data_IF_340104178203
#
_entry.id   IF_340104178203
#
_cell.length_a   1.000
_cell.length_b   1.000
_cell.length_c   1.000
_cell.angle_alpha   90.00
_cell.angle_beta   90.00
_cell.angle_gamma   90.00
#
_symmetry.space_group_name_H-M   'P 1'
#
loop_
_entity.id
_entity.type
_entity.pdbx_description
1 polymer ?
#
# COMPACT_ATOMS: atom_id res chain seq x y z
N UNK A 1 42.41 71.47 0.92
CA UNK A 1 43.02 70.99 -0.52
C UNK A 1 42.35 69.63 -0.56
N UNK A 2 42.00 69.12 -1.23
CA UNK A 2 41.72 67.93 -2.17
C UNK A 2 41.29 66.49 -1.48
N UNK A 3 39.91 66.11 -1.47
CA UNK A 3 40.02 65.26 -2.52
C UNK A 3 39.88 63.55 -1.60
N UNK A 4 38.83 63.23 -1.29
CA UNK A 4 38.14 62.03 -1.64
C UNK A 4 38.38 60.95 -2.31
N UNK A 5 38.40 59.85 -1.81
CA UNK A 5 38.10 58.15 -2.25
C UNK A 5 36.63 57.36 -1.17
N UNK A 6 35.56 57.16 -2.26
CA UNK A 6 34.68 56.65 -1.34
C UNK A 6 35.08 54.91 -1.50
N UNK A 7 34.91 54.21 -0.61
CA UNK A 7 34.53 52.88 -0.30
C UNK A 7 33.10 52.46 -0.64
N UNK A 8 32.63 51.43 -1.80
CA UNK A 8 31.05 51.22 -2.09
C UNK A 8 30.83 50.27 -1.19
N UNK A 9 30.02 50.30 -0.16
CA UNK A 9 29.18 49.22 0.32
C UNK A 9 28.60 48.37 -1.22
N UNK A 10 28.78 47.01 -1.65
CA UNK A 10 28.01 46.09 -2.31
C UNK A 10 27.48 45.23 -1.32
N UNK A 11 25.76 45.53 -1.44
CA UNK A 11 24.92 44.86 -0.58
C UNK A 11 24.51 43.69 -1.73
N UNK A 12 24.97 42.28 -1.18
CA UNK A 12 24.52 41.31 -2.11
C UNK A 12 23.32 41.27 -1.48
N UNK A 13 22.10 41.31 -2.41
CA UNK A 13 20.92 41.11 -2.06
C UNK A 13 20.33 39.65 -2.44
N UNK A 14 20.93 38.15 -1.56
CA UNK A 14 20.53 37.27 -2.08
C UNK A 14 19.14 36.78 -1.55
N UNK A 15 18.61 36.70 -2.97
CA UNK A 15 17.41 36.36 -3.07
C UNK A 15 17.14 34.80 -3.00
N UNK A 16 17.08 34.57 -1.58
CA UNK A 16 16.54 32.97 -1.37
C UNK A 16 15.33 32.68 -2.30
N UNK A 17 15.27 32.45 -3.25
CA UNK A 17 14.26 31.67 -3.66
C UNK A 17 14.01 30.52 -2.92
N UNK A 18 13.06 30.44 -1.96
CA UNK A 18 12.57 29.36 -1.43
C UNK A 18 11.60 28.13 -1.98
N UNK A 19 12.26 27.21 -2.61
CA UNK A 19 11.76 26.19 -3.19
C UNK A 19 11.03 25.48 -2.36
N UNK A 20 9.83 26.11 -1.83
CA UNK A 20 8.56 25.65 -1.06
C UNK A 20 7.95 24.00 -2.15
N UNK A 21 8.51 22.88 -1.84
CA UNK A 21 8.18 21.74 -2.70
C UNK A 21 6.56 21.56 -2.17
N UNK A 22 5.88 21.59 -3.40
CA UNK A 22 4.41 21.21 -3.42
C UNK A 22 4.03 20.12 -2.16
N UNK A 23 2.79 19.84 -1.61
CA UNK A 23 2.74 18.83 -0.87
C UNK A 23 2.44 17.55 -2.17
N UNK A 24 3.21 16.45 -2.11
CA UNK A 24 3.22 15.61 -2.96
C UNK A 24 1.43 14.98 -2.53
N UNK A 25 0.53 14.99 -3.70
CA UNK A 25 -0.48 14.70 -3.98
C UNK A 25 -0.34 12.90 -2.94
N UNK A 26 -1.02 12.43 -2.49
CA UNK A 26 -1.52 11.21 -1.96
C UNK A 26 -1.95 10.64 -3.86
N UNK A 27 -0.95 9.56 -3.96
CA UNK A 27 -0.97 8.96 -4.98
C UNK A 27 -1.82 7.16 -4.45
N UNK A 28 -2.62 6.84 -5.50
CA UNK A 28 -3.36 5.36 -4.77
C UNK A 28 -2.18 4.58 -6.36
N UNK A 29 -1.56 3.71 -5.02
CA UNK A 29 -0.53 2.63 -5.61
C UNK A 29 -1.62 1.12 -5.45
N UNK A 30 -2.18 1.02 -7.00
CA UNK A 30 -2.75 0.05 -6.61
C UNK A 30 -1.53 -1.23 -7.71
N UNK A 31 -2.26 -2.45 -7.43
CA UNK A 31 -1.81 -3.69 -7.97
C UNK A 31 -1.40 -3.42 -9.45
N UNK A 32 -2.07 -3.22 -10.41
CA UNK A 32 -2.36 -2.76 -12.03
C UNK A 32 -1.32 -1.70 -11.98
N UNK A 33 -0.68 -0.63 -11.09
CA UNK A 33 -0.06 0.09 -12.08
C UNK A 33 1.57 -0.38 -11.41
N UNK A 34 1.64 -1.31 -10.37
CA UNK A 34 2.78 -1.75 -10.03
C UNK A 34 3.31 -3.08 -10.78
N UNK A 35 2.52 -3.29 -11.40
CA UNK A 35 3.07 -4.77 -12.14
C UNK A 35 3.00 -4.61 -13.68
N UNK A 36 2.38 -3.59 -14.50
CA UNK A 36 3.22 -3.01 -15.36
C UNK A 36 4.38 -2.32 -15.85
N UNK A 37 5.39 -2.11 -15.16
CA UNK A 37 6.52 -1.29 -14.73
C UNK A 37 7.57 -2.35 -15.26
N UNK A 38 8.80 -2.14 -15.96
CA UNK A 38 9.79 -2.50 -15.86
C UNK A 38 10.10 -2.95 -14.49
N UNK A 39 10.99 -4.39 -14.31
CA UNK A 39 12.12 -4.59 -12.83
C UNK A 39 13.19 -4.90 -13.74
N UNK A 40 14.37 -4.23 -12.77
CA UNK A 40 15.70 -4.84 -13.02
C UNK A 40 15.78 -6.29 -12.16
N UNK A 41 15.14 -6.42 -10.95
CA UNK A 41 14.90 -7.33 -10.18
C UNK A 41 13.48 -7.70 -9.95
N UNK A 42 13.38 -8.92 -9.56
CA UNK A 42 12.52 -9.68 -9.16
C UNK A 42 11.84 -9.18 -7.52
N UNK A 43 11.57 -8.18 -7.20
CA UNK A 43 11.28 -7.49 -5.38
C UNK A 43 10.08 -7.99 -5.18
N UNK A 44 10.10 -8.25 -4.46
CA UNK A 44 8.50 -8.95 -3.30
C UNK A 44 8.40 -8.30 -2.18
N UNK A 45 8.06 -7.09 -2.09
CA UNK A 45 7.33 -7.23 -0.79
C UNK A 45 6.18 -7.55 -0.08
N UNK A 46 7.22 -8.06 1.26
CA UNK A 46 5.96 -9.34 2.24
C UNK A 46 5.31 -7.64 3.15
N UNK A 47 3.88 -7.88 3.16
CA UNK A 47 3.10 -7.15 3.54
C UNK A 47 2.07 -7.77 4.76
N UNK A 48 2.05 -7.22 6.34
CA UNK A 48 0.99 -8.01 6.79
C UNK A 48 -0.09 -6.77 7.01
N UNK A 49 -1.40 -7.18 7.30
CA UNK A 49 -2.16 -5.74 8.07
C UNK A 49 -2.67 -6.74 9.09
N UNK A 50 -3.96 -5.96 9.69
CA UNK A 50 -4.34 -5.62 11.12
C UNK A 50 -3.54 -5.91 12.61
N UNK A 51 -1.97 -6.42 12.36
CA UNK A 51 -1.10 -6.22 13.37
C UNK A 51 -1.32 -4.69 14.60
N UNK A 52 -0.68 -4.97 15.37
CA UNK A 52 0.62 -5.80 15.82
C UNK A 52 -0.58 -6.83 16.51
N UNK A 53 -0.33 -8.49 16.42
CA UNK A 53 -0.97 -9.48 17.72
C UNK A 53 -0.60 -10.08 18.28
N UNK A 54 -0.72 -10.73 19.11
CA UNK A 54 -0.18 -11.68 19.85
C UNK A 54 1.09 -12.44 19.11
N UNK A 55 0.62 -12.99 17.85
CA UNK A 55 1.72 -13.56 16.58
C UNK A 55 3.13 -12.84 15.97
N UNK A 56 2.46 -11.62 16.20
CA UNK A 56 4.04 -10.34 15.52
C UNK A 56 4.88 -11.20 16.15
N UNK A 57 5.26 -10.53 17.38
CA UNK A 57 6.78 -11.19 18.04
C UNK A 57 7.51 -12.42 17.24
N UNK A 58 6.81 -13.43 17.09
CA UNK A 58 7.02 -14.81 16.79
C UNK A 58 7.12 -14.94 14.90
N UNK A 59 6.48 -13.74 14.38
CA UNK A 59 6.59 -13.76 12.81
C UNK A 59 7.83 -12.87 12.45
N UNK A 60 8.18 -11.74 13.38
CA UNK A 60 9.26 -11.31 13.63
C UNK A 60 10.71 -11.74 14.10
N UNK A 61 10.96 -12.73 14.58
CA UNK A 61 11.75 -13.47 15.26
C UNK A 61 12.11 -14.50 13.66
N UNK A 62 10.80 -14.84 12.80
CA UNK A 62 11.51 -15.72 11.91
C UNK A 62 11.77 -14.63 10.72
N UNK A 63 11.72 -13.35 10.19
CA UNK A 63 12.13 -12.72 9.43
C UNK A 63 13.52 -12.21 9.71
N UNK A 64 13.63 -12.05 10.95
CA UNK A 64 15.60 -11.88 10.98
C UNK A 64 15.70 -12.74 10.84
N UNK A 65 15.58 -14.29 11.14
CA UNK A 65 16.20 -15.50 10.77
C UNK A 65 16.38 -15.97 9.39
N UNK A 66 15.62 -15.52 8.37
CA UNK A 66 15.46 -14.94 7.00
C UNK A 66 16.51 -14.27 6.27
N UNK A 67 16.76 -12.68 7.32
CA UNK A 67 16.95 -11.76 6.84
C UNK A 67 16.11 -10.58 5.84
N UNK A 68 14.74 -11.09 6.29
CA UNK A 68 13.81 -10.35 5.02
C UNK A 68 13.23 -9.16 6.22
N UNK A 69 13.31 -7.61 5.59
CA UNK A 69 12.38 -6.56 5.71
C UNK A 69 11.31 -7.09 5.28
N UNK A 70 10.17 -6.51 5.62
CA UNK A 70 8.53 -6.63 5.64
C UNK A 70 7.82 -4.88 6.11
N UNK A 71 6.73 -4.91 5.60
CA UNK A 71 6.10 -3.64 5.89
C UNK A 71 4.65 -4.44 6.57
N UNK A 72 4.55 -3.55 7.68
CA UNK A 72 3.44 -3.74 8.96
C UNK A 72 2.20 -2.90 8.55
N UNK A 73 1.26 -2.72 8.04
CA UNK A 73 -0.32 -1.55 7.96
C UNK A 73 -0.80 -2.35 9.27
N UNK A 74 -0.49 -1.11 10.58
CA UNK A 74 -1.43 -1.41 11.99
C UNK A 74 -2.52 -1.01 12.04
N UNK A 75 -3.31 -1.41 12.80
CA UNK A 75 -4.29 -0.92 13.65
C UNK A 75 -4.00 -0.33 14.57
N UNK A 76 -4.90 1.14 14.70
CA UNK A 76 -4.42 2.15 15.71
C UNK A 76 -4.78 1.42 17.31
N UNK A 77 -6.01 1.20 17.25
CA UNK A 77 -6.56 0.09 18.66
C UNK A 77 -5.25 -1.00 19.20
N UNK A 78 -4.50 -1.42 18.18
CA UNK A 78 -3.68 -2.94 18.53
C UNK A 78 -2.66 -2.20 18.05
N UNK A 79 -1.72 -1.18 17.82
CA UNK A 79 -0.58 0.00 18.30
C UNK A 79 -1.17 0.74 19.48
N UNK A 80 -1.98 0.76 20.11
CA UNK A 80 -2.22 1.52 21.56
C UNK A 80 -2.10 0.18 22.14
N UNK A 81 -2.23 -0.79 21.99
CA UNK A 81 -2.25 -2.64 23.16
C UNK A 81 -0.84 -2.83 23.40
N UNK A 82 -0.67 -3.03 22.11
CA UNK A 82 0.98 -3.13 21.85
C UNK A 82 2.05 -2.47 21.57
N UNK A 83 2.38 -1.56 22.48
CA UNK A 83 2.88 -0.35 21.91
C UNK A 83 4.51 -0.71 21.76
N UNK A 84 4.97 -1.98 22.62
CA UNK A 84 6.07 -2.52 22.68
C UNK A 84 6.67 -3.24 21.11
N UNK A 85 5.23 -3.83 20.57
CA UNK A 85 5.60 -4.72 19.72
C UNK A 85 6.02 -3.74 18.38
N UNK A 86 4.66 -2.58 18.18
CA UNK A 86 5.19 -1.45 17.17
C UNK A 86 6.77 -1.05 17.03
N UNK A 87 7.21 -0.47 18.65
CA UNK A 87 8.48 -0.21 18.71
C UNK A 87 9.88 -1.43 18.37
N UNK A 88 9.34 -2.38 18.43
CA UNK A 88 9.86 -3.44 17.87
C UNK A 88 10.13 -3.98 16.68
N UNK A 89 8.88 -3.80 15.39
CA UNK A 89 8.77 -3.46 14.07
C UNK A 89 9.89 -2.26 12.96
N UNK A 90 10.34 -1.24 14.18
CA UNK A 90 10.95 -0.33 13.61
C UNK A 90 12.26 -0.77 14.00
N UNK A 91 12.31 -0.83 15.04
CA UNK A 91 14.07 -1.26 15.79
C UNK A 91 14.46 -2.52 15.33
N UNK A 92 14.07 -3.51 14.76
CA UNK A 92 13.76 -4.19 13.66
C UNK A 92 14.66 -4.02 12.16
N UNK A 93 13.97 -2.58 11.78
CA UNK A 93 14.46 -2.44 10.52
C UNK A 93 12.89 -2.57 9.54
N UNK A 94 12.14 -3.08 9.85
CA UNK A 94 10.61 -2.65 9.30
C UNK A 94 9.81 -1.67 9.06
N UNK A 95 8.84 -1.70 7.89
CA UNK A 95 8.15 -0.33 7.80
C UNK A 95 7.14 -0.84 8.07
N UNK A 96 6.56 0.72 8.75
CA UNK A 96 5.03 0.80 9.56
C UNK A 96 3.93 1.17 8.24
N UNK A 97 2.93 0.86 8.12
CA UNK A 97 1.85 2.06 7.75
C UNK A 97 0.74 1.83 7.91
N UNK A 98 -0.23 2.60 8.06
CA UNK A 98 -1.92 3.03 8.62
C UNK A 98 -2.42 2.04 8.22
N UNK A 99 -3.25 1.68 9.08
CA UNK A 99 -4.26 0.64 8.61
C UNK A 99 -5.76 1.10 9.22
N UNK A 100 -5.74 2.17 9.71
CA UNK A 100 -6.70 2.92 9.92
C UNK A 100 -7.01 2.54 11.89
N UNK A 101 -8.28 3.00 12.64
CA UNK A 101 -8.20 2.59 14.06
C UNK A 101 -8.43 1.54 14.39
N UNK A 102 -9.60 1.35 14.03
CA UNK A 102 -10.73 0.08 14.07
C UNK A 102 -10.91 -0.79 13.12
N UNK A 103 -10.53 -0.92 11.87
CA UNK A 103 -10.66 -1.50 10.24
C UNK A 103 -12.17 -1.64 10.04
N UNK A 104 -12.97 -0.12 9.80
CA UNK A 104 -14.07 0.00 9.13
C UNK A 104 -13.89 -0.34 7.42
N UNK A 105 -15.11 -0.11 6.95
CA UNK A 105 -14.84 -0.44 4.99
C UNK A 105 -15.15 1.64 5.43
N UNK A 106 -13.96 2.29 5.38
CA UNK A 106 -13.79 3.68 4.94
C UNK A 106 -14.87 3.99 4.09
N UNK A 107 -15.00 3.26 3.19
CA UNK A 107 -15.99 3.97 1.44
C UNK A 107 -17.45 3.81 2.20
N UNK A 108 -17.47 3.18 3.26
CA UNK A 108 -19.53 3.61 3.69
C UNK A 108 -19.36 4.33 5.44
N UNK A 109 -18.76 4.76 6.12
CA UNK A 109 -18.53 5.42 7.40
C UNK A 109 -18.41 6.95 6.41
N UNK A 110 -18.64 7.66 7.79
CA UNK A 110 -18.99 9.56 7.60
C UNK A 110 -17.86 10.12 7.05
N UNK A 111 -17.32 10.82 6.40
CA UNK A 111 -16.82 11.63 6.40
C UNK A 111 -15.55 11.93 7.60
N UNK A 112 -16.56 12.06 8.58
CA UNK A 112 -15.77 12.56 10.10
C UNK A 112 -15.07 11.51 10.57
N UNK A 113 -15.86 10.25 10.50
CA UNK A 113 -15.62 9.17 10.96
C UNK A 113 -13.95 8.32 9.94
N UNK A 114 -14.18 8.80 8.96
CA UNK A 114 -12.83 8.52 7.90
C UNK A 114 -11.61 9.32 8.88
N UNK A 115 -11.96 10.75 9.22
CA UNK A 115 -10.76 11.36 9.54
C UNK A 115 -10.66 11.34 10.99
N UNK A 116 -11.47 10.49 11.65
CA UNK A 116 -10.82 10.05 13.29
C UNK A 116 -10.29 8.82 13.51
N UNK A 117 -10.83 7.81 12.38
CA UNK A 117 -9.87 6.61 11.71
C UNK A 117 -8.10 6.70 11.24
N UNK A 118 -8.54 7.72 10.67
CA UNK A 118 -6.77 7.45 9.67
C UNK A 118 -6.02 8.73 11.04
N UNK A 119 -6.07 9.94 11.67
CA UNK A 119 -5.34 10.84 11.77
C UNK A 119 -5.21 10.17 13.26
N UNK A 120 -6.61 9.50 14.18
CA UNK A 120 -5.56 8.89 15.26
C UNK A 120 -4.70 7.55 15.00
N UNK A 121 -4.52 6.94 14.25
CA UNK A 121 -3.73 6.21 13.82
C UNK A 121 -2.54 6.27 13.63
N UNK A 122 -2.58 7.26 12.95
CA UNK A 122 -1.41 8.24 12.40
C UNK A 122 -0.23 9.17 13.65
N UNK A 123 -1.11 9.44 14.78
CA UNK A 123 -1.26 10.03 15.70
C UNK A 123 -0.36 9.19 16.71
N UNK A 124 -0.79 7.92 17.13
CA UNK A 124 -0.50 6.77 17.69
C UNK A 124 0.84 6.23 16.76
N UNK A 125 1.06 5.65 15.80
CA UNK A 125 2.04 5.47 15.46
C UNK A 125 3.43 6.26 15.28
N UNK A 126 3.39 7.54 14.97
CA UNK A 126 4.09 8.36 15.17
C UNK A 126 4.49 8.91 16.43
N UNK A 127 3.79 8.89 17.65
CA UNK A 127 3.99 8.81 18.85
C UNK A 127 4.95 7.41 19.22
N UNK A 128 4.77 6.31 18.54
CA UNK A 128 5.86 5.26 19.06
C UNK A 128 7.07 5.32 18.18
N UNK A 129 6.98 6.42 17.63
CA UNK A 129 8.72 6.18 16.43
C UNK A 129 8.65 6.18 15.29
N UNK A 130 7.40 5.94 14.61
CA UNK A 130 6.62 5.47 12.98
C UNK A 130 6.77 6.62 12.41
N UNK A 131 7.23 6.14 11.50
CA UNK A 131 7.46 7.33 9.86
C UNK A 131 6.03 7.20 9.11
N UNK A 132 4.80 6.61 9.33
CA UNK A 132 3.79 6.37 8.01
C UNK A 132 3.95 7.70 7.05
N UNK A 133 4.26 6.71 5.39
CA UNK A 133 4.04 7.29 4.60
C UNK A 133 2.75 6.55 3.58
N UNK A 134 2.28 5.05 4.01
CA UNK A 134 1.57 4.72 3.44
C UNK A 134 0.15 4.28 4.33
N UNK A 135 -1.04 4.76 4.06
CA UNK A 135 -2.20 4.25 4.42
C UNK A 135 -2.51 3.04 3.36
N UNK A 136 -2.85 1.44 4.02
CA UNK A 136 -3.81 0.83 3.27
C UNK A 136 -5.30 0.30 3.61
N UNK A 137 -6.48 1.16 3.05
CA UNK A 137 -7.48 0.92 3.63
C UNK A 137 -8.24 -0.21 3.56
N UNK A 138 -8.54 -0.79 4.93
CA UNK A 138 -9.29 -2.02 5.48
C UNK A 138 -10.37 -2.18 4.13
N UNK A 139 -9.67 -3.59 3.81
CA UNK A 139 -10.90 -4.39 2.60
C UNK A 139 -10.54 -3.80 1.15
N UNK A 140 -9.23 -3.23 1.04
CA UNK A 140 -8.99 -1.92 -0.22
C UNK A 140 -10.32 -1.08 -0.62
N UNK A 141 -11.06 -0.95 0.91
CA UNK A 141 -12.42 0.00 -0.43
C UNK A 141 -12.05 1.43 0.93
N UNK A 142 -12.08 2.28 -0.63
CA UNK A 142 -11.69 3.90 -0.07
C UNK A 142 -12.66 4.71 -1.06
N UNK A 143 -12.83 5.96 -0.93
CA UNK A 143 -13.42 7.04 -2.09
C UNK A 143 -12.44 8.16 -1.80
N UNK A 144 -13.36 9.50 -2.56
CA UNK A 144 -11.76 10.45 -2.60
C UNK A 144 -11.66 11.04 -1.33
N UNK A 145 -12.83 11.30 -0.71
CA UNK A 145 -13.00 11.78 0.97
C UNK A 145 -12.09 10.81 1.52
N UNK A 146 -11.65 9.62 1.50
CA UNK A 146 -10.61 8.59 2.43
C UNK A 146 -9.00 9.24 1.22
N UNK A 147 -9.10 9.69 0.09
CA UNK A 147 -7.51 9.99 -0.20
C UNK A 147 -7.59 11.23 0.00
N UNK A 148 -8.32 12.26 0.45
CA UNK A 148 -7.97 13.36 1.01
C UNK A 148 -7.19 13.27 1.84
N UNK A 149 -8.04 12.63 3.01
CA UNK A 149 -7.99 12.39 4.48
C UNK A 149 -6.06 12.37 4.51
N UNK A 150 -6.05 10.85 3.35
CA UNK A 150 -4.49 10.33 3.58
C UNK A 150 -3.51 11.27 3.11
N UNK A 151 -4.27 12.15 1.73
CA UNK A 151 -3.23 13.23 1.29
C UNK A 151 -3.16 14.81 2.48
N UNK A 152 -3.77 14.93 3.47
CA UNK A 152 -3.51 15.71 4.44
C UNK A 152 -2.95 15.12 5.43
N UNK A 153 -2.98 13.78 5.63
CA UNK A 153 -1.45 13.06 6.90
C UNK A 153 -0.06 13.01 5.98
N UNK A 154 -0.17 13.08 4.43
CA UNK A 154 0.89 13.37 4.18
C UNK A 154 0.84 11.51 3.31
N UNK A 155 0.05 11.08 3.32
CA UNK A 155 -0.06 9.33 3.02
C UNK A 155 -0.89 9.09 1.97
N UNK A 156 -0.06 7.97 1.28
CA UNK A 156 -0.11 7.12 -0.07
C UNK A 156 -1.33 6.41 -0.01
N UNK A 157 -2.25 6.34 -0.64
CA UNK A 157 -2.99 4.92 -0.41
C UNK A 157 -2.26 4.05 -0.37
N UNK A 158 -1.97 2.53 -0.34
CA UNK A 158 -0.94 1.39 -0.97
C UNK A 158 -1.84 0.28 -0.94
N UNK A 159 -2.34 -0.34 -1.58
CA UNK A 159 -2.93 -1.98 -1.90
C UNK A 159 -1.93 -2.81 -1.95
N UNK A 160 -2.16 -3.51 -3.34
CA UNK A 160 -1.00 -4.72 -3.10
C UNK A 160 -1.26 -5.15 -4.58
N UNK A 161 -0.35 -6.15 -5.12
CA UNK A 161 -0.41 -6.76 -6.16
C UNK A 161 -1.13 -8.31 -6.43
N UNK A 162 -1.02 -9.08 -5.28
CA UNK A 162 -0.88 -10.48 -4.89
C UNK A 162 -1.85 -10.29 -3.51
N UNK A 163 -3.26 -11.16 -3.84
CA UNK A 163 -3.52 -11.39 -2.49
C UNK A 163 -3.87 -12.69 -2.05
N UNK A 164 -2.72 -13.11 -0.92
CA UNK A 164 -3.00 -14.45 -0.34
C UNK A 164 -3.94 -14.96 0.01
N UNK A 165 -5.13 -14.27 0.11
CA UNK A 165 -6.26 -15.03 0.38
C UNK A 165 -5.98 -16.00 2.04
N UNK A 166 -5.11 -15.17 2.98
CA UNK A 166 -4.75 -16.48 3.59
C UNK A 166 -5.91 -16.30 4.98
N UNK A 167 -6.53 -15.29 4.77
CA UNK A 167 -7.54 -14.91 5.80
C UNK A 167 -8.97 -15.83 5.79
N UNK A 168 -9.10 -16.62 4.64
CA UNK A 168 -9.83 -17.58 4.02
C UNK A 168 -9.48 -19.03 4.36
N UNK A 169 -8.00 -19.17 3.40
CA UNK A 169 -7.25 -20.47 3.57
C UNK A 169 -6.08 -20.18 3.01
N UNK A 170 -4.88 -21.05 3.34
CA UNK A 170 -3.58 -20.96 2.90
C UNK A 170 -3.83 -21.13 0.95
N UNK A 171 -3.15 -20.43 0.66
CA UNK A 171 -2.46 -20.98 -0.84
C UNK A 171 -1.87 -22.57 -0.76
N UNK A 172 -2.30 -23.40 -1.76
CA UNK A 172 -1.40 -24.48 -2.08
C UNK A 172 0.19 -24.51 -2.72
N UNK A 173 0.35 -23.14 -2.97
CA UNK A 173 1.45 -22.92 -3.61
C UNK A 173 1.43 -21.30 -3.83
N UNK A 174 2.63 -20.50 -3.18
CA UNK A 174 2.56 -19.35 -3.24
C UNK A 174 3.27 -18.66 -4.87
N UNK A 175 3.88 -19.34 -5.27
CA UNK A 175 4.23 -19.21 -6.54
C UNK A 175 3.57 -18.45 -7.62
N UNK A 176 1.85 -19.21 -7.33
CA UNK A 176 0.82 -19.47 -8.56
C UNK A 176 -0.13 -18.44 -8.14
N UNK A 177 0.16 -17.38 -6.91
CA UNK A 177 -0.94 -16.35 -6.53
C UNK A 177 -1.44 -15.89 -8.11
N UNK A 178 -2.64 -15.34 -8.17
CA UNK A 178 -3.05 -14.63 -8.92
C UNK A 178 -2.85 -13.36 -8.89
N UNK A 179 -2.18 -12.56 -9.54
CA UNK A 179 -2.69 -10.58 -9.46
C UNK A 179 -3.97 -9.81 -9.06
N UNK A 180 -4.43 -9.04 -8.84
CA UNK A 180 -5.66 -8.10 -9.01
C UNK A 180 -6.40 -8.68 -10.62
N UNK A 181 -5.94 -9.16 -11.18
CA UNK A 181 -6.58 -9.13 -12.71
C UNK A 181 -6.98 -10.71 -13.11
N UNK A 182 -6.76 -11.53 -12.24
CA UNK A 182 -6.49 -13.18 -12.23
C UNK A 182 -5.63 -13.80 -12.74
N UNK A 183 -4.70 -12.86 -12.91
CA UNK A 183 -3.48 -14.30 -13.90
C UNK A 183 -2.15 -14.11 -13.04
N UNK A 184 -1.72 -15.81 -13.19
CA UNK A 184 -0.40 -15.99 -12.38
C UNK A 184 0.51 -15.76 -13.46
N UNK A 185 1.51 -15.43 -12.78
CA UNK A 185 2.95 -14.82 -13.22
C UNK A 185 3.39 -15.70 -14.14
N UNK A 186 4.40 -15.70 -15.14
CA UNK A 186 4.86 -16.64 -15.69
C UNK A 186 6.05 -17.30 -14.59
N UNK A 187 6.64 -18.39 -15.14
CA UNK A 187 7.48 -19.16 -14.13
C UNK A 187 8.75 -18.47 -14.11
N UNK A 188 9.44 -18.16 -12.64
CA UNK A 188 10.72 -17.35 -12.50
C UNK A 188 10.43 -15.96 -12.60
N UNK A 189 9.19 -15.14 -12.68
CA UNK A 189 9.12 -13.96 -13.12
C UNK A 189 8.29 -13.44 -11.90
N UNK A 190 7.76 -13.46 -10.63
CA UNK A 190 7.39 -13.66 -9.61
C UNK A 190 7.93 -12.07 -8.98
N UNK A 191 7.11 -11.18 -8.93
CA UNK A 191 7.37 -9.95 -8.06
C UNK A 191 6.00 -9.49 -7.17
N UNK A 192 6.18 -7.81 -6.43
CA UNK A 192 5.19 -7.74 -6.25
C UNK A 192 5.23 -7.49 -4.83
N UNK A 193 3.67 -7.15 -4.73
CA UNK A 193 3.43 -6.69 -2.98
C UNK A 193 2.57 -7.93 -2.69
N UNK A 194 2.86 -8.45 -1.62
CA UNK A 194 1.89 -9.49 -1.07
C UNK A 194 1.23 -9.23 -0.10
N UNK A 195 -0.53 -9.17 0.18
CA UNK A 195 -0.99 -8.97 1.02
C UNK A 195 -0.78 -10.23 2.14
N UNK A 196 -1.18 -10.33 3.00
CA UNK A 196 -0.80 -11.12 4.53
C UNK A 196 -1.30 -10.31 5.62
N UNK A 197 -1.87 -11.40 6.57
CA UNK A 197 -1.80 -10.87 7.76
C UNK A 197 -1.48 -11.72 8.83
N UNK A 198 -0.82 -10.71 9.75
CA UNK A 198 -0.49 -11.27 10.86
C UNK A 198 -1.23 -11.61 12.14
N UNK A 199 -2.45 -10.86 12.28
CA UNK A 199 -3.37 -11.52 13.12
C UNK A 199 -3.66 -13.31 13.37
N UNK A 200 -3.04 -13.79 11.83
CA UNK A 200 -3.62 -15.29 11.98
C UNK A 200 -2.49 -16.14 11.91
N UNK A 201 -2.44 -16.28 13.22
CA UNK A 201 -0.97 -18.06 13.55
C UNK A 201 -0.63 -18.72 12.35
N UNK A 202 -1.62 -19.23 11.79
CA UNK A 202 -2.20 -20.19 10.44
C UNK A 202 -0.47 -19.65 9.49
N UNK A 203 -1.08 -18.00 9.28
CA UNK A 203 -0.03 -17.14 8.29
C UNK A 203 1.36 -17.12 8.55
N UNK A 204 1.01 -17.06 9.76
CA UNK A 204 2.62 -16.81 10.59
C UNK A 204 3.55 -18.09 10.81
N UNK A 205 2.92 -19.03 10.50
CA UNK A 205 3.45 -20.25 10.93
C UNK A 205 4.25 -20.73 9.79
N UNK A 206 3.50 -20.03 8.93
CA UNK A 206 4.00 -20.84 7.26
C UNK A 206 4.70 -19.85 6.56
N UNK A 207 4.98 -19.01 6.79
CA UNK A 207 6.41 -18.44 6.76
C UNK A 207 7.40 -19.00 5.74
N UNK A 208 7.97 -20.17 6.68
CA UNK A 208 9.06 -20.82 5.74
C UNK A 208 8.56 -21.50 4.15
N UNK A 209 7.49 -21.73 3.88
CA UNK A 209 6.64 -21.93 2.74
C UNK A 209 6.79 -20.90 2.08
N UNK A 210 5.98 -19.10 2.54
CA UNK A 210 5.92 -18.08 1.91
C UNK A 210 7.36 -17.98 1.41
N UNK A 211 8.26 -18.06 2.11
CA UNK A 211 9.34 -17.76 1.67
C UNK A 211 10.45 -18.67 0.36
N UNK A 212 9.94 -20.00 0.70
CA UNK A 212 10.31 -20.86 -0.48
C UNK A 212 9.68 -20.65 -1.28
N UNK A 213 8.70 -20.83 -1.86
CA UNK A 213 7.86 -20.92 -2.74
C UNK A 213 7.75 -19.51 -3.44
N UNK A 214 7.91 -18.60 -3.13
CA UNK A 214 8.11 -17.11 -3.92
C UNK A 214 9.36 -16.78 -4.33
N UNK A 215 10.64 -17.73 -3.67
CA UNK A 215 11.57 -17.85 -3.99
C UNK A 215 11.43 -18.97 -5.23
N UNK A 216 11.08 -19.74 -5.43
CA UNK A 216 10.63 -20.71 -6.60
C UNK A 216 9.89 -20.47 -7.55
N UNK A 217 9.21 -19.10 -7.24
CA UNK A 217 8.48 -18.68 -8.44
C UNK A 217 8.96 -17.46 -8.95
N UNK A 218 10.39 -17.12 -8.48
CA UNK A 218 11.20 -16.30 -9.25
C UNK A 218 11.88 -15.01 -8.20
N UNK A 219 11.13 -14.98 -7.33
CA UNK A 219 11.75 -14.05 -6.09
C UNK A 219 12.94 -13.83 -5.59
N UNK A 220 14.01 -12.38 -6.40
CA UNK A 220 15.23 -12.68 -6.12
C UNK A 220 15.53 -11.68 -4.72
N UNK A 221 14.54 -10.61 -4.14
CA UNK A 221 14.84 -10.25 -3.08
C UNK A 221 13.87 -9.62 -2.55
N UNK A 222 13.67 -9.83 -1.01
CA UNK A 222 12.61 -9.13 -0.48
C UNK A 222 13.11 -7.87 0.03
N UNK A 223 11.90 -6.75 -0.09
CA UNK A 223 12.17 -5.41 0.72
C UNK A 223 10.82 -4.95 0.83
N UNK A 224 10.93 -4.19 1.50
CA UNK A 224 10.02 -3.35 2.00
C UNK A 224 9.21 -2.83 0.98
N UNK A 225 8.19 -1.78 1.05
CA UNK A 225 6.88 -1.29 0.10
C UNK A 225 7.58 -0.28 -0.33
N UNK A 226 8.28 0.84 0.88
CA UNK A 226 8.90 1.81 0.09
C UNK A 226 10.26 1.59 -0.94
N UNK A 227 10.91 0.48 -0.19
CA UNK A 227 12.38 0.03 -1.11
C UNK A 227 11.41 -0.45 -2.81
N UNK A 228 10.60 -1.32 -2.37
CA UNK A 228 9.77 -1.58 -4.11
C UNK A 228 9.67 -0.65 -4.94
N UNK A 229 8.66 -0.05 -4.59
CA UNK A 229 8.50 1.44 -4.71
C UNK A 229 9.93 2.70 -5.81
N UNK A 230 10.84 2.42 -4.74
CA UNK A 230 11.83 3.07 -4.92
C UNK A 230 12.32 2.17 -6.56
N UNK A 231 12.52 0.90 -5.80
CA UNK A 231 12.88 0.02 -7.36
C UNK A 231 12.23 -0.23 -8.60
N UNK A 232 10.76 0.63 -8.93
CA UNK A 232 10.32 0.69 -10.04
C UNK A 232 10.78 2.08 -10.40
N UNK A 233 11.47 3.29 -9.89
CA UNK A 233 11.72 4.36 -10.44
C UNK A 233 13.51 4.66 -10.11
N UNK A 234 13.93 3.19 -10.99
CA UNK A 234 15.33 3.39 -11.11
C UNK A 234 15.45 2.89 -12.54
N UNK A 235 15.23 4.48 -13.52
CA UNK A 235 15.13 3.93 -14.88
C UNK A 235 16.43 4.15 -15.41
N UNK A 236 17.45 3.48 -15.79
CA UNK A 236 18.40 2.77 -16.62
C UNK A 236 19.59 4.25 -16.39
N UNK A 237 20.94 4.24 -15.38
CA UNK A 237 22.01 5.25 -16.68
C UNK A 237 21.89 4.39 -17.59
N UNK A 238 21.35 5.62 -18.65
CA UNK A 238 21.81 6.08 -19.66
C UNK A 238 22.62 5.36 -20.14
N UNK A 239 23.43 4.98 -21.21
CA UNK A 239 24.53 4.39 -21.86
C UNK A 239 25.34 5.55 -21.54
N UNK A 240 26.31 5.42 -20.37
CA UNK A 240 27.69 5.79 -20.15
C UNK A 240 28.18 5.25 -21.37
N UNK A 241 28.57 5.97 -22.35
CA UNK A 241 29.09 5.64 -24.20
C UNK A 241 30.44 6.13 -23.07
N UNK A 242 30.98 4.64 -23.26
CA UNK A 242 33.18 4.69 -22.83
C UNK A 242 33.15 4.98 -24.51
N UNK A 243 33.58 6.01 -24.33
CA UNK A 243 33.89 7.24 -25.47
C UNK A 243 34.94 6.26 -25.86
N UNK A 244 34.68 5.76 -27.64
CA UNK A 244 35.59 4.92 -27.64
C UNK A 244 36.17 6.30 -28.39
N UNK A 245 37.18 6.18 -27.83
CA UNK A 245 38.52 7.14 -28.97
C UNK A 245 38.42 7.30 -30.29
N UNK A 246 37.36 8.07 -31.06
CA UNK A 246 37.72 7.99 -32.38
C UNK A 246 39.21 8.16 -32.99
N UNK A 247 39.74 6.73 -33.11
CA UNK A 247 40.99 6.69 -34.26
C UNK A 247 40.86 6.97 -35.03
N UNK A 248 41.33 7.92 -36.04
CA UNK A 248 41.64 8.20 -37.20
C UNK A 248 41.83 7.21 -38.35
N UNK A 249 40.78 7.13 -39.46
CA UNK A 249 40.88 6.10 -40.88
C UNK A 249 42.27 5.93 -41.19
N UNK A 250 42.75 5.09 -41.64
CA UNK A 250 43.38 4.73 -42.36
C UNK A 250 43.81 2.89 -42.89
N UNK A 251 43.10 3.03 -43.98
CA UNK A 251 43.65 2.33 -45.20
C UNK A 251 43.56 0.44 -45.24
N UNK A 252 43.14 -0.16 -45.99
CA UNK A 252 43.19 -1.65 -46.53
C UNK A 252 42.33 -2.80 -46.12
N UNK A 253 41.37 -3.01 -47.07
CA UNK A 253 41.03 -4.60 -47.36
C UNK A 253 41.85 -5.19 -48.39
N UNK A 254 41.28 -6.77 -48.86
CA UNK A 254 40.78 -7.50 -48.35
C UNK A 254 41.59 -9.05 -48.36
N UNK A 255 41.17 -10.14 -47.59
CA UNK A 255 40.92 -11.32 -47.74
C UNK A 255 39.85 -12.65 -47.33
N UNK A 256 39.64 -13.46 -48.54
CA UNK A 256 38.56 -14.14 -48.40
C UNK A 256 38.77 -15.74 -47.92
N UNK A 257 37.89 -16.00 -47.60
CA UNK A 257 37.58 -17.73 -47.75
C UNK A 257 37.48 -18.35 -46.08
N UNK A 258 36.57 -18.93 -45.74
CA UNK A 258 36.23 -20.57 -46.40
C UNK A 258 34.50 -20.75 -45.73
N UNK A 259 33.67 -21.01 -46.29
CA UNK A 259 32.24 -21.67 -45.93
C UNK A 259 32.65 -22.92 -44.86
N UNK A 260 31.41 -23.19 -44.90
CA UNK A 260 30.81 -24.16 -44.27
C UNK A 260 29.52 -24.31 -43.42
N UNK A 261 28.49 -25.34 -44.94
CA UNK A 261 26.88 -25.26 -44.51
C UNK A 261 26.59 -26.36 -44.45
N UNK A 262 25.76 -26.92 -43.09
CA UNK A 262 25.36 -28.25 -43.12
C UNK A 262 23.73 -27.91 -43.33
N UNK A 263 22.81 -28.78 -43.69
CA UNK A 263 21.66 -28.44 -44.01
C UNK A 263 20.29 -29.08 -42.87
N UNK A 264 19.11 -28.53 -42.92
CA UNK A 264 17.91 -28.56 -42.21
C UNK A 264 17.79 -30.45 -41.72
N UNK A 265 17.13 -30.70 -40.94
CA UNK A 265 15.70 -31.28 -41.34
C UNK A 265 14.61 -31.40 -39.92
N UNK A 266 13.13 -30.85 -39.89
CA UNK A 266 12.20 -30.76 -39.89
C UNK A 266 12.04 -31.62 -38.24
N UNK A 267 10.98 -31.73 -37.20
CA UNK A 267 9.84 -30.94 -37.62
C UNK A 267 8.95 -30.65 -36.10
N UNK A 268 7.93 -29.69 -36.10
CA UNK A 268 6.78 -29.37 -35.30
C UNK A 268 5.61 -30.22 -35.28
N UNK A 269 4.84 -30.61 -34.06
CA UNK A 269 3.68 -31.31 -34.06
C UNK A 269 3.00 -30.49 -32.80
N UNK A 270 2.07 -29.75 -33.34
CA UNK A 270 0.73 -29.05 -32.91
C UNK A 270 0.12 -29.88 -32.41
N UNK A 271 -0.44 -29.73 -31.20
CA UNK A 271 -1.78 -30.34 -30.86
C UNK A 271 -2.94 -29.34 -30.07
N UNK A 272 -4.39 -30.06 -30.57
CA UNK A 272 -5.41 -28.98 -30.59
C UNK A 272 -6.21 -28.77 -29.54
N UNK A 273 -7.10 -27.60 -29.50
CA UNK A 273 -7.66 -27.03 -28.27
C UNK A 273 -9.46 -27.40 -28.07
N UNK A 274 -9.81 -27.32 -26.69
CA UNK A 274 -11.31 -27.12 -26.22
C UNK A 274 -11.70 -28.59 -25.47
N UNK A 275 -12.14 -28.02 -24.42
CA UNK A 275 -13.15 -28.00 -23.98
C UNK A 275 -13.82 -28.02 -22.36
N UNK A 276 -14.08 -26.82 -21.69
CA UNK A 276 -13.96 -26.68 -20.66
C UNK A 276 -15.59 -25.97 -20.09
N UNK A 277 -17.01 -26.00 -19.91
CA UNK A 277 -17.69 -25.24 -19.58
C UNK A 277 -17.57 -24.30 -18.52
N UNK A 278 -18.23 -23.64 -18.87
CA UNK A 278 -18.34 -22.26 -17.83
C UNK A 278 -18.47 -22.36 -16.21
N UNK A 279 -18.49 -21.60 -15.33
CA UNK A 279 -19.11 -21.15 -13.98
C UNK A 279 -18.85 -19.85 -13.89
N UNK A 280 -19.86 -19.13 -14.25
CA UNK A 280 -20.01 -17.35 -13.64
C UNK A 280 -19.95 -17.11 -11.99
N UNK A 281 -19.31 -16.18 -12.01
CA UNK A 281 -19.56 -15.53 -10.54
C UNK A 281 -19.14 -14.13 -11.02
N UNK A 282 -20.46 -13.05 -11.76
CA UNK A 282 -19.82 -11.63 -11.73
C UNK A 282 -19.71 -11.12 -9.94
N UNK A 283 -18.53 -10.28 -10.05
CA UNK A 283 -18.35 -9.70 -9.02
C UNK A 283 -17.94 -8.10 -9.94
N UNK A 284 -19.16 -6.30 -9.75
CA UNK A 284 -18.71 -5.63 -10.45
C UNK A 284 -17.39 -4.62 -10.46
N UNK A 285 -16.42 -5.05 -11.18
CA UNK A 285 -15.23 -4.51 -11.19
C UNK A 285 -15.51 -2.88 -11.59
N UNK A 286 -15.56 -1.77 -10.36
CA UNK A 286 -15.52 -0.80 -10.31
C UNK A 286 -14.68 -0.10 -11.59
N UNK A 287 -14.94 -0.03 -12.65
CA UNK A 287 -14.45 0.91 -13.94
C UNK A 287 -14.64 1.85 -13.82
N UNK A 288 -13.39 2.95 -13.43
CA UNK A 288 -12.98 4.24 -13.81
C UNK A 288 -12.02 4.88 -13.54
N UNK A 289 -10.95 4.75 -13.99
CA UNK A 289 -9.72 5.70 -13.79
C UNK A 289 -9.17 6.27 -15.05
N UNK A 290 -9.46 7.34 -15.56
CA UNK A 290 -8.83 7.97 -17.06
C UNK A 290 -7.56 7.53 -16.68
N UNK A 291 -6.14 7.19 -18.11
CA UNK A 291 -5.29 7.41 -17.54
C UNK A 291 -4.65 8.36 -18.12
N UNK A 292 -3.40 8.95 -17.59
CA UNK A 292 -3.09 10.23 -17.72
C UNK A 292 -2.20 10.79 -19.06
N UNK A 293 -2.53 11.75 -19.43
CA UNK A 293 -2.18 12.25 -21.06
C UNK A 293 -0.98 13.31 -20.55
N UNK A 294 0.29 13.32 -21.07
CA UNK A 294 1.03 14.71 -20.74
C UNK A 294 1.13 15.68 -21.84
N UNK A 295 0.94 17.02 -21.12
CA UNK A 295 1.37 18.38 -21.44
C UNK A 295 1.15 18.83 -22.28
N UNK A 296 -0.13 20.20 -22.33
CA UNK A 296 0.02 21.17 -22.88
C UNK A 296 -0.32 22.34 -22.69
N UNK A 297 -0.12 23.34 -21.67
CA UNK A 297 -0.75 24.60 -21.04
C UNK A 297 -0.88 25.37 -22.30
N UNK A 298 -2.68 25.81 -22.29
CA UNK A 298 -2.83 27.09 -22.89
C UNK A 298 -4.22 27.54 -21.83
N UNK A 299 -4.38 28.78 -21.24
CA UNK A 299 -5.48 29.43 -20.95
C UNK A 299 -5.15 30.95 -21.85
N UNK A 300 -6.07 31.68 -21.50
CA UNK A 300 -7.67 31.60 -21.52
C UNK A 300 -8.32 32.50 -22.45
N UNK A 301 -9.69 32.49 -22.16
CA UNK A 301 -10.55 33.51 -22.19
C UNK A 301 -12.33 32.83 -21.76
N UNK A 302 -12.64 33.28 -21.19
CA UNK A 302 -13.47 34.64 -20.65
C UNK A 302 -15.09 34.82 -20.72
N UNK A 303 -15.51 35.50 -19.90
CA UNK A 303 -16.57 35.89 -19.59
C UNK A 303 -18.02 35.37 -18.58
N UNK A 304 -18.12 35.34 -16.92
CA UNK A 304 -18.86 36.67 -16.86
C UNK A 304 -19.92 35.98 -16.32
N UNK A 305 -20.24 35.94 -15.13
CA UNK A 305 -21.52 35.84 -15.11
C UNK A 305 -22.33 36.29 -13.36
N UNK A 306 -22.69 37.18 -13.08
CA UNK A 306 -23.14 37.84 -11.64
C UNK A 306 -24.39 37.20 -10.96
N UNK A 307 -24.14 36.97 -10.22
CA UNK A 307 -25.45 37.42 -8.83
C UNK A 307 -26.67 36.73 -9.03
N UNK A 308 -27.70 35.70 -8.42
CA UNK A 308 -28.18 36.81 -7.08
C UNK A 308 -28.29 35.75 -5.69
N UNK A 309 -28.96 36.09 -4.69
CA UNK A 309 -29.16 35.72 -3.34
C UNK A 309 -30.75 36.33 -3.23
N UNK A 310 -31.60 35.78 -2.38
CA UNK A 310 -32.07 36.40 -1.34
C UNK A 310 -32.33 35.40 -0.03
N UNK A 311 -32.33 35.35 1.07
CA UNK A 311 -32.60 36.48 2.00
C UNK A 311 -33.73 36.65 2.92
N UNK A 312 -32.92 36.40 4.55
CA UNK A 312 -34.46 36.13 5.54
C UNK A 312 -34.90 34.96 6.09
N UNK A 313 -35.19 34.31 7.32
CA UNK A 313 -35.35 35.20 8.30
C UNK A 313 -35.54 34.15 9.72
N UNK A 314 -34.76 34.30 10.88
CA UNK A 314 -34.96 34.39 12.23
C UNK A 314 -35.80 33.63 12.60
N UNK A 315 -35.72 32.52 13.44
CA UNK A 315 -35.72 32.43 15.28
C UNK A 315 -36.99 32.05 15.53
N UNK A 316 -37.03 31.94 17.49
CA UNK A 316 -37.43 30.38 17.39
C UNK A 316 -38.66 30.07 18.78
N UNK A 317 -38.43 29.13 19.06
CA UNK A 317 -39.96 29.00 20.23
C UNK A 317 -39.56 28.18 21.20
N UNK A 318 -38.82 28.61 22.15
CA UNK A 318 -39.11 27.75 23.61
C UNK A 318 -39.58 26.29 24.10
N UNK A 319 -39.27 25.81 24.58
CA UNK A 319 -38.96 25.48 26.13
C UNK A 319 -40.69 25.00 26.56
N UNK A 320 -40.44 23.83 27.08
CA UNK A 320 -41.44 23.05 27.80
C UNK A 320 -40.76 22.18 28.63
N UNK A 321 -40.55 22.20 29.94
CA UNK A 321 -39.96 21.22 30.90
C UNK A 321 -41.22 20.67 32.09
N UNK A 322 -41.24 19.42 32.20
CA UNK A 322 -41.93 19.16 33.81
C UNK A 322 -41.95 17.40 33.33
N UNK A 323 -42.29 16.38 34.10
CA UNK A 323 -42.01 16.05 35.36
C UNK A 323 -42.13 14.36 35.87
N UNK A 324 -40.98 14.31 36.34
CA UNK A 324 -41.17 12.69 37.25
C UNK A 324 -42.32 12.21 37.65
N UNK A 325 -42.00 10.29 37.88
CA UNK A 325 -42.44 9.87 38.80
C UNK A 325 -42.40 8.59 38.82
N UNK A 326 -41.84 8.01 40.16
CA UNK A 326 -40.94 6.61 39.98
C UNK A 326 -42.51 5.52 40.11
N UNK A 327 -42.31 4.58 40.57
CA UNK A 327 -42.70 3.33 40.32
C UNK A 327 -42.39 1.80 40.51
N UNK A 328 -41.77 1.23 41.50
CA UNK A 328 -41.39 -0.27 41.84
C UNK A 328 -42.29 -0.55 43.06
N UNK A 329 -42.88 -1.56 42.88
CA UNK A 329 -43.30 -2.45 43.65
C UNK A 329 -44.39 -3.62 43.48
N UNK A 330 -43.45 -4.78 43.31
CA UNK A 330 -43.40 -5.62 44.17
C UNK A 330 -44.62 -6.75 44.31
N UNK A 331 -44.73 -8.27 43.87
CA UNK A 331 -45.48 -9.22 44.61
C UNK A 331 -44.78 -10.31 44.78
N UNK A 332 -43.95 -10.65 45.90
CA UNK A 332 -44.22 -11.69 46.82
C UNK A 332 -44.91 -13.30 46.05
N UNK A 333 -44.60 -14.28 46.55
CA UNK A 333 -43.45 -14.60 48.12
C UNK A 333 -43.97 -16.35 48.08
N UNK A 334 -42.82 -16.98 48.73
CA UNK A 334 -42.73 -18.41 48.55
C UNK A 334 -41.97 -19.70 48.24
N UNK A 335 -40.85 -19.78 49.01
CA UNK A 335 -40.70 -20.88 49.86
C UNK A 335 -41.15 -22.21 49.22
N UNK A 336 -40.49 -23.52 49.32
CA UNK A 336 -38.91 -23.47 50.35
C UNK A 336 -38.45 -24.81 49.95
N UNK A 337 -36.98 -25.29 50.41
CA UNK A 337 -36.36 -26.11 50.48
C UNK A 337 -36.51 -27.55 50.22
N UNK A 338 -35.34 -28.20 49.65
CA UNK A 338 -35.51 -29.77 49.85
C UNK A 338 -34.48 -30.66 48.64
N UNK A 339 -33.01 -30.84 48.95
CA UNK A 339 -32.68 -31.66 48.83
C UNK A 339 -32.47 -32.64 49.26
N UNK A 340 -31.90 -33.93 49.05
CA UNK A 340 -30.76 -34.49 49.20
C UNK A 340 -30.62 -35.69 48.11
N UNK A 341 -29.17 -35.82 47.99
CA UNK A 341 -28.15 -37.11 47.71
C UNK A 341 -29.03 -37.90 46.79
N UNK A 342 -28.20 -38.58 45.70
CA UNK A 342 -28.57 -39.95 45.29
C UNK A 342 -28.29 -41.05 45.48
N UNK A 343 -28.72 -42.46 45.18
CA UNK A 343 -27.50 -43.09 44.99
C UNK A 343 -27.55 -44.05 43.32
N UNK A 344 -26.32 -44.04 42.74
CA UNK A 344 -25.91 -44.99 41.90
C UNK A 344 -27.03 -45.92 40.84
N UNK A 345 -26.77 -46.12 40.10
CA UNK A 345 -26.54 -47.02 39.26
C UNK A 345 -26.29 -46.81 37.94
#
# INVERSE_FOLDING_TARGET
MRFVFKQLWLAAFCLAVGFVAAPAQARVVDGYVIMDQPMRENLCALTFDDGPSVNTPHLLDMLEEYGIPATFFLLGNQAERHPDIVRRIIAEGHEVGNHSYSHPNLRVVSPARKEEELRRTDTILRNLGASPVFMRPPYGSYDAATEKVAEGLGLSLMLWSMDSRDWQRLPDNYATLRNNRGTVYAPGTLRGIFLFHDSHKRTVDDLPRIVRDLRAGGCQRFVTVSDYLAGLMDPEPGLLMTRIKRGTPGVDEPSMVARHKVESVHQAEELPPHSYPAGSSDIPMARSSTPWQIGESQTPAGMTGQATLPGASDQPVRDEAQTMNNGAAQSREGSALGAPKAPAS
#
